data_IF_193360630352
#
_entry.id   IF_193360630352
#
_cell.length_a   1.000
_cell.length_b   1.000
_cell.length_c   1.000
_cell.angle_alpha   90.00
_cell.angle_beta   90.00
_cell.angle_gamma   90.00
#
_symmetry.space_group_name_H-M   'P 1'
#
loop_
_entity.id
_entity.type
_entity.pdbx_description
1 polymer ?
#
# COMPACT_ATOMS: atom_id res chain seq x y z
N UNK A 1 28.95 12.10 6.25
CA UNK A 1 28.71 11.27 6.84
C UNK A 1 26.83 11.49 7.15
N UNK A 2 26.68 12.29 7.32
CA UNK A 2 24.70 12.25 7.85
C UNK A 2 24.13 11.22 6.75
N UNK A 3 24.25 11.36 5.50
CA UNK A 3 23.92 10.74 3.87
C UNK A 3 24.70 9.24 4.39
N UNK A 4 25.58 8.58 4.42
CA UNK A 4 25.76 7.72 4.72
C UNK A 4 25.23 6.99 5.53
N UNK A 5 24.78 7.46 6.45
CA UNK A 5 24.08 6.86 7.80
C UNK A 5 22.84 6.56 7.13
N UNK A 6 22.17 7.79 6.86
CA UNK A 6 20.87 7.38 6.07
C UNK A 6 20.51 6.35 4.83
N UNK A 7 21.81 6.01 4.27
CA UNK A 7 21.75 4.65 3.09
C UNK A 7 21.58 3.65 3.76
N UNK A 8 22.84 3.46 4.68
CA UNK A 8 22.49 2.35 5.71
C UNK A 8 21.52 1.95 6.11
N UNK A 9 20.86 2.39 7.06
CA UNK A 9 19.76 2.33 7.67
C UNK A 9 18.46 2.02 6.55
N UNK A 10 18.59 2.54 5.26
CA UNK A 10 17.45 2.11 4.51
C UNK A 10 17.41 0.84 4.20
N UNK A 11 19.31 0.76 3.50
CA UNK A 11 19.32 -0.79 3.50
C UNK A 11 19.50 -2.29 3.81
N UNK A 12 19.60 -1.73 5.09
CA UNK A 12 19.18 -2.88 6.16
C UNK A 12 17.92 -3.21 6.11
N UNK A 13 17.05 -1.90 6.42
CA UNK A 13 15.31 -2.20 5.95
C UNK A 13 14.83 -3.01 4.89
N UNK A 14 15.42 -2.02 3.70
CA UNK A 14 15.14 -3.16 2.68
C UNK A 14 15.65 -4.51 2.27
N UNK A 15 16.57 -5.09 3.29
CA UNK A 15 17.12 -6.36 3.50
C UNK A 15 15.99 -7.19 4.28
N UNK A 16 15.87 -6.77 5.56
CA UNK A 16 14.62 -6.66 6.53
C UNK A 16 13.19 -7.34 5.75
N UNK A 17 12.78 -5.74 5.26
CA UNK A 17 11.89 -6.43 4.12
C UNK A 17 12.02 -7.93 3.25
N UNK A 18 13.11 -7.93 2.57
CA UNK A 18 13.35 -9.06 1.47
C UNK A 18 13.34 -10.09 2.46
N UNK A 19 13.46 -9.93 3.56
CA UNK A 19 13.82 -11.36 4.67
C UNK A 19 12.27 -11.71 4.80
N UNK A 20 11.85 -10.83 5.31
CA UNK A 20 10.43 -10.97 5.90
C UNK A 20 9.17 -11.66 4.64
N UNK A 21 9.60 -11.11 3.32
CA UNK A 21 8.91 -11.77 2.10
C UNK A 21 9.20 -13.07 1.97
N UNK A 22 10.60 -13.52 1.50
CA UNK A 22 10.77 -14.71 1.41
C UNK A 22 10.75 -15.36 2.60
N UNK A 23 10.38 -15.10 4.12
CA UNK A 23 9.83 -16.15 4.97
C UNK A 23 8.34 -16.59 5.00
N UNK A 24 7.56 -15.73 4.17
CA UNK A 24 5.88 -15.37 3.77
C UNK A 24 6.05 -16.77 2.59
N UNK A 25 6.60 -16.20 1.86
CA UNK A 25 7.44 -17.72 0.43
C UNK A 25 7.41 -18.70 0.68
N UNK A 26 8.29 -19.40 1.60
CA UNK A 26 8.66 -20.04 2.43
C UNK A 26 7.31 -20.97 3.45
N UNK A 27 6.97 -20.20 4.25
CA UNK A 27 5.77 -20.75 5.25
C UNK A 27 4.29 -20.89 4.65
N UNK A 28 4.20 -20.49 3.17
CA UNK A 28 2.58 -20.68 2.65
C UNK A 28 2.66 -20.22 0.74
N UNK A 29 3.71 -21.49 0.71
CA UNK A 29 3.92 -21.40 -0.74
C UNK A 29 2.75 -22.13 -1.86
N UNK A 30 1.62 -21.86 -1.07
CA UNK A 30 0.49 -22.34 -2.04
C UNK A 30 -0.10 -20.97 -2.19
N UNK A 31 0.07 -19.70 -1.41
CA UNK A 31 -0.24 -18.34 -1.47
C UNK A 31 0.50 -17.65 -2.09
N UNK A 32 1.59 -17.52 -1.86
CA UNK A 32 2.51 -16.58 -2.40
C UNK A 32 3.94 -17.30 -3.48
N UNK A 33 4.06 -17.07 -4.49
CA UNK A 33 5.02 -17.13 -5.42
C UNK A 33 6.53 -16.09 -5.28
N UNK A 34 7.08 -16.25 -6.57
CA UNK A 34 8.11 -15.25 -6.74
C UNK A 34 7.27 -14.02 -7.17
N UNK A 35 6.30 -13.70 -7.69
CA UNK A 35 5.61 -13.00 -7.77
C UNK A 35 5.84 -12.23 -6.79
N UNK A 36 5.47 -12.15 -5.50
CA UNK A 36 5.31 -11.15 -4.23
C UNK A 36 7.05 -10.61 -4.14
N UNK A 37 8.11 -11.39 -4.49
CA UNK A 37 9.36 -10.43 -4.81
C UNK A 37 9.37 -8.97 -6.04
N UNK A 38 8.73 -8.92 -6.97
CA UNK A 38 8.29 -8.30 -7.78
C UNK A 38 7.04 -7.23 -7.25
N UNK A 39 6.34 -7.41 -6.38
CA UNK A 39 5.14 -6.54 -5.98
C UNK A 39 6.30 -5.59 -4.81
N UNK A 40 7.26 -6.69 -4.34
CA UNK A 40 8.01 -5.98 -3.04
C UNK A 40 9.07 -4.88 -4.02
N UNK A 41 9.86 -5.59 -5.33
CA UNK A 41 10.36 -4.39 -6.23
C UNK A 41 9.67 -2.77 -6.39
N UNK A 42 8.15 -3.33 -6.80
CA UNK A 42 7.51 -2.19 -7.10
C UNK A 42 7.13 -1.39 -6.41
N UNK A 43 6.69 -1.72 -5.35
CA UNK A 43 6.16 -0.48 -4.10
C UNK A 43 7.67 0.10 -3.46
N UNK A 44 8.35 -0.71 -3.32
CA UNK A 44 10.11 0.17 -2.83
C UNK A 44 10.66 1.23 -4.12
N UNK A 45 10.46 0.60 -5.12
CA UNK A 45 10.44 1.47 -6.43
C UNK A 45 9.52 3.21 -6.31
N UNK A 46 8.02 2.54 -6.31
CA UNK A 46 7.25 4.14 -6.32
C UNK A 46 7.02 4.68 -4.91
N UNK A 47 7.04 3.98 -3.74
CA UNK A 47 6.94 4.64 -2.80
C UNK A 47 8.15 5.72 -2.08
N UNK A 48 7.82 6.81 -1.89
CA UNK A 48 9.26 7.87 -1.48
C UNK A 48 10.00 7.67 -0.18
N UNK A 49 10.65 7.51 -0.11
CA UNK A 49 11.86 7.63 1.11
C UNK A 49 11.31 8.10 2.49
N UNK A 50 10.52 9.25 2.69
CA UNK A 50 10.31 9.49 3.61
C UNK A 50 8.69 8.47 4.21
N UNK A 51 7.77 8.10 3.38
CA UNK A 51 7.22 6.98 3.39
C UNK A 51 7.83 5.65 3.85
N UNK A 52 8.51 5.26 3.28
CA UNK A 52 9.57 4.11 3.72
C UNK A 52 10.20 4.18 5.50
N UNK A 53 10.59 5.28 5.49
CA UNK A 53 11.23 5.72 6.78
C UNK A 53 10.34 5.42 8.09
N UNK A 54 9.17 6.36 8.04
CA UNK A 54 7.96 6.36 8.77
C UNK A 54 7.42 5.07 9.35
N UNK A 55 8.21 3.52 8.23
CA UNK A 55 7.56 2.52 8.39
C UNK A 55 8.33 1.42 8.86
N UNK A 56 7.85 0.53 9.55
CA UNK A 56 8.58 -0.78 10.10
C UNK A 56 8.64 -1.65 9.00
N UNK A 57 9.79 -2.60 8.74
CA UNK A 57 9.80 -3.78 7.77
C UNK A 57 8.67 -4.52 7.69
N UNK A 58 7.63 -4.69 9.02
CA UNK A 58 6.82 -6.11 8.92
C UNK A 58 5.67 -5.10 8.72
N UNK A 59 5.26 -4.05 8.70
CA UNK A 59 3.99 -2.96 7.96
C UNK A 59 4.46 -3.22 5.71
N UNK A 60 5.86 -2.55 5.77
CA UNK A 60 5.69 -2.72 4.76
C UNK A 60 5.93 -4.27 4.07
N UNK A 61 6.48 -5.11 4.48
CA UNK A 61 6.22 -6.80 4.08
C UNK A 61 5.08 -7.09 4.20
N UNK A 62 3.69 -6.43 5.11
CA UNK A 62 2.50 -6.89 5.30
C UNK A 62 1.66 -5.77 4.00
N UNK A 63 1.69 -4.82 3.41
CA UNK A 63 1.22 -4.24 2.60
C UNK A 63 1.49 -4.65 1.30
N UNK A 64 2.89 -5.31 0.88
CA UNK A 64 3.29 -6.17 -0.30
C UNK A 64 2.61 -6.93 -0.44
N UNK A 65 2.35 -7.55 0.91
CA UNK A 65 1.70 -9.28 0.94
C UNK A 65 -0.32 -8.91 0.60
N UNK A 66 -0.66 -7.83 0.70
CA UNK A 66 -1.85 -7.64 0.87
C UNK A 66 -2.13 -6.71 -0.79
N UNK A 67 -1.36 -6.46 -0.84
CA UNK A 67 -1.09 -5.75 -2.74
C UNK A 67 -1.23 -6.51 -3.56
N UNK A 68 -0.13 -7.86 -2.92
CA UNK A 68 -0.05 -8.93 -4.46
C UNK A 68 -1.35 -9.70 -4.08
N UNK A 69 -2.09 -9.87 -3.46
CA UNK A 69 -3.13 -10.88 -3.30
C UNK A 69 -4.14 -10.19 -3.65
N UNK A 70 -4.59 -8.99 -3.74
CA UNK A 70 -5.48 -8.10 -3.95
C UNK A 70 -5.49 -7.89 -5.62
N UNK A 71 -4.07 -7.81 -6.44
CA UNK A 71 -3.71 -8.24 -7.77
C UNK A 71 -4.18 -9.28 -7.95
N UNK A 72 -3.63 -10.40 -7.29
CA UNK A 72 -4.49 -11.73 -7.94
C UNK A 72 -5.68 -11.81 -7.73
N UNK A 73 -6.37 -11.25 -6.87
CA UNK A 73 -7.68 -11.68 -6.81
C UNK A 73 -8.19 -10.49 -8.19
N UNK A 74 -7.86 -10.03 -8.13
CA UNK A 74 -8.64 -8.71 -9.11
C UNK A 74 -8.68 -9.20 -10.43
N UNK A 75 -7.11 -9.67 -11.04
CA UNK A 75 -6.85 -10.58 -12.66
C UNK A 75 -7.43 -11.60 -12.35
N UNK A 76 -7.81 -12.22 -11.36
CA UNK A 76 -9.31 -13.74 -11.64
C UNK A 76 -10.18 -13.07 -11.67
N UNK A 77 -10.90 -11.97 -10.86
CA UNK A 77 -11.95 -11.30 -11.35
C UNK A 77 -12.42 -11.15 -12.65
N UNK A 78 -11.17 -10.31 -13.36
CA UNK A 78 -11.89 -9.57 -14.55
C UNK A 78 -11.62 -10.43 -15.33
N UNK A 79 -10.85 -11.54 -15.47
CA UNK A 79 -10.60 -12.87 -16.28
C UNK A 79 -12.47 -13.21 -16.45
N UNK A 80 -12.74 -14.18 -15.35
CA UNK A 80 -14.11 -14.66 -15.43
C UNK A 80 -15.25 -13.40 -15.73
N UNK A 81 -15.16 -12.09 -15.72
CA UNK A 81 -16.06 -11.19 -15.86
C UNK A 81 -15.68 -9.93 -16.91
N UNK A 82 -15.48 -9.94 -17.98
CA UNK A 82 -14.75 -8.84 -18.73
C UNK A 82 -15.66 -8.05 -18.89
N UNK A 83 -16.80 -7.90 -18.72
CA UNK A 83 -17.88 -6.46 -18.50
C UNK A 83 -17.97 -5.95 -17.34
N UNK A 84 -17.25 -6.19 -16.19
CA UNK A 84 -17.92 -6.22 -15.17
C UNK A 84 -16.88 -5.32 -14.14
N UNK A 85 -17.59 -3.83 -13.74
CA UNK A 85 -16.51 -3.40 -12.87
C UNK A 85 -16.37 -3.47 -11.46
N UNK A 86 -15.58 -3.80 -11.13
CA UNK A 86 -14.56 -4.43 -9.78
C UNK A 86 -13.95 -3.42 -9.09
N UNK A 87 -14.49 -3.10 -7.71
CA UNK A 87 -13.91 -2.40 -7.02
C UNK A 87 -14.29 -2.65 -5.53
N UNK A 88 -12.39 -3.11 -5.07
CA UNK A 88 -12.42 -3.82 -3.59
C UNK A 88 -11.49 -2.83 -2.61
N UNK A 89 -12.33 -2.31 -1.42
CA UNK A 89 -11.85 -1.09 -0.57
C UNK A 89 -11.47 -2.50 0.75
N UNK A 90 -10.32 -1.94 1.14
CA UNK A 90 -9.45 -2.91 2.15
C UNK A 90 -8.70 -1.63 3.05
N UNK A 91 -9.20 -1.59 4.22
CA UNK A 91 -9.51 -0.95 5.35
C UNK A 91 -8.52 -1.44 6.53
N UNK A 92 -7.42 -1.48 6.86
CA UNK A 92 -6.52 -1.73 8.46
C UNK A 92 -5.96 -0.38 9.17
N UNK A 93 -5.99 -0.85 10.51
CA UNK A 93 -5.09 -0.53 11.16
C UNK A 93 -3.15 -0.67 11.19
N UNK A 94 -2.52 0.70 10.99
CA UNK A 94 -1.38 0.35 10.73
C UNK A 94 -0.97 1.65 11.73
N UNK A 95 0.72 1.82 11.63
CA UNK A 95 1.30 2.51 12.97
C UNK A 95 2.39 2.92 12.12
N UNK A 96 2.80 4.50 12.18
CA UNK A 96 3.57 5.17 11.73
C UNK A 96 4.86 5.99 12.75
N UNK A 97 5.87 6.05 12.62
CA UNK A 97 7.00 6.46 13.32
C UNK A 97 6.96 8.03 12.97
N UNK A 98 6.24 8.79 13.72
CA UNK A 98 6.37 10.47 13.76
C UNK A 98 7.35 10.76 14.66
N UNK A 99 7.68 12.17 14.59
CA UNK A 99 8.30 13.11 15.58
C UNK A 99 8.03 12.99 16.73
N UNK A 100 6.96 12.62 17.00
CA UNK A 100 6.26 12.10 18.74
C UNK A 100 6.22 11.10 18.83
N UNK A 101 6.53 9.83 18.27
CA UNK A 101 6.79 8.69 18.37
C UNK A 101 5.65 7.97 17.38
N UNK A 102 5.47 6.68 18.29
CA UNK A 102 4.26 6.06 17.21
C UNK A 102 3.06 6.65 17.22
N UNK A 103 2.47 6.55 16.11
CA UNK A 103 1.16 7.06 15.80
C UNK A 103 0.34 6.04 15.31
N UNK A 104 -0.94 6.18 15.61
CA UNK A 104 -1.83 5.16 14.69
C UNK A 104 -2.11 5.44 13.94
N UNK A 105 -2.86 5.23 12.23
CA UNK A 105 -3.12 5.67 11.30
C UNK A 105 -4.29 4.48 10.82
N UNK A 106 -4.94 4.93 9.95
CA UNK A 106 -5.74 3.64 8.98
C UNK A 106 -5.42 4.02 7.44
N UNK A 107 -4.78 2.62 7.57
CA UNK A 107 -4.16 2.55 5.91
C UNK A 107 -5.53 1.70 5.15
N UNK A 108 -5.62 2.35 3.59
CA UNK A 108 -6.91 2.09 2.70
C UNK A 108 -6.05 1.40 1.64
N UNK A 109 -6.13 0.45 1.13
CA UNK A 109 -5.85 -0.20 0.11
C UNK A 109 -7.13 -0.43 -0.56
N UNK A 110 -6.88 -0.32 -1.97
CA UNK A 110 -7.97 -0.05 -3.33
C UNK A 110 -7.67 -0.65 -3.98
N UNK A 111 -8.35 -1.50 -4.69
CA UNK A 111 -8.47 -2.21 -6.40
C UNK A 111 -9.15 -2.35 -6.80
N UNK A 112 -9.24 -1.75 -8.54
CA UNK A 112 -10.25 -1.71 -9.11
C UNK A 112 -8.93 -1.93 -10.88
N UNK A 113 -10.71 -2.42 -11.36
CA UNK A 113 -10.47 -2.15 -13.11
C UNK A 113 -10.89 -0.91 -13.66
N UNK A 114 -10.55 -0.50 -14.55
CA UNK A 114 -10.77 0.42 -15.59
C UNK A 114 -11.70 -0.15 -16.86
N UNK A 115 -11.99 0.80 -17.40
CA UNK A 115 -13.18 0.25 -18.99
C UNK A 115 -11.71 0.71 -19.97
N UNK A 116 -11.05 1.84 -19.70
CA UNK A 116 -10.40 2.02 -20.76
C UNK A 116 -8.73 2.82 -20.19
N UNK A 117 -7.68 3.33 -20.46
CA UNK A 117 -6.14 3.64 -20.06
C UNK A 117 -6.44 5.32 -20.22
N UNK A 118 -7.71 5.65 -20.58
CA UNK A 118 -7.71 6.76 -19.83
C UNK A 118 -8.66 7.01 -18.43
N UNK A 119 -9.00 6.19 -17.77
CA UNK A 119 -9.50 6.30 -16.73
C UNK A 119 -8.47 6.57 -15.32
N UNK A 120 -8.51 7.63 -15.00
CA UNK A 120 -7.60 8.03 -13.89
C UNK A 120 -8.47 8.40 -12.61
N UNK A 121 -7.88 7.88 -11.38
CA UNK A 121 -8.31 8.11 -9.96
C UNK A 121 -6.89 8.91 -9.20
N UNK A 122 -7.23 9.71 -9.47
CA UNK A 122 -6.14 10.58 -8.46
C UNK A 122 -6.45 10.56 -6.67
N UNK A 123 -5.34 10.95 -6.14
CA UNK A 123 -4.90 11.05 -4.82
C UNK A 123 -6.33 11.97 -4.34
N UNK A 124 -6.64 12.93 -4.86
CA UNK A 124 -7.30 14.07 -4.63
C UNK A 124 -9.22 13.55 -4.21
N UNK A 125 -9.42 12.67 -5.88
CA UNK A 125 -10.70 12.20 -5.39
C UNK A 125 -10.78 11.06 -4.48
N UNK A 126 -9.68 10.21 -4.18
CA UNK A 126 -10.05 9.26 -3.05
C UNK A 126 -10.04 9.69 -1.80
N UNK A 127 -9.09 10.96 -1.63
CA UNK A 127 -9.70 11.70 -0.38
C UNK A 127 -10.49 12.60 0.06
N UNK A 128 -11.16 13.07 -1.49
CA UNK A 128 -12.31 13.50 -0.80
C UNK A 128 -13.47 12.61 -0.86
N UNK A 129 -13.59 11.38 -1.05
CA UNK A 129 -14.13 10.00 -1.04
C UNK A 129 -13.98 9.60 0.86
N UNK A 130 -12.84 9.89 1.07
CA UNK A 130 -12.66 9.38 2.31
C UNK A 130 -13.47 10.82 3.31
N UNK A 131 -13.12 11.80 3.00
CA UNK A 131 -13.69 12.96 3.73
C UNK A 131 -14.94 13.61 3.61
N UNK A 132 -15.52 12.63 2.77
CA UNK A 132 -17.38 13.05 2.73
C UNK A 132 -17.91 12.07 3.87
N UNK A 133 -17.05 10.48 4.27
CA UNK A 133 -17.26 9.53 5.28
C UNK A 133 -16.83 9.83 6.75
N UNK A 134 -15.71 10.66 6.70
CA UNK A 134 -14.99 10.70 8.00
C UNK A 134 -14.41 12.05 7.68
N UNK A 135 -15.25 13.03 8.04
CA UNK A 135 -15.09 14.57 7.69
C UNK A 135 -13.81 15.03 8.50
N UNK A 136 -13.07 14.43 9.69
CA UNK A 136 -12.03 14.75 10.67
C UNK A 136 -10.86 14.18 9.82
N UNK A 137 -11.07 13.29 8.91
CA UNK A 137 -9.63 12.66 8.55
C UNK A 137 -8.58 13.62 7.75
N UNK A 138 -7.24 13.18 7.96
CA UNK A 138 -6.24 14.29 7.22
C UNK A 138 -5.48 12.92 6.54
N UNK A 139 -4.80 13.44 5.42
CA UNK A 139 -4.09 12.40 4.74
C UNK A 139 -2.70 12.41 5.25
N UNK A 140 -2.08 11.34 5.61
CA UNK A 140 -0.70 11.18 6.07
C UNK A 140 0.46 11.35 5.56
N UNK A 141 1.10 13.22 5.30
CA UNK A 141 1.90 13.22 3.92
C UNK A 141 2.48 12.13 3.88
N UNK A 142 2.89 12.21 1.94
CA UNK A 142 3.71 11.24 1.20
C UNK A 142 3.21 9.66 1.57
N UNK A 143 1.96 9.70 2.08
CA UNK A 143 1.39 8.36 2.22
C UNK A 143 0.81 7.60 0.48
N UNK A 144 0.04 8.52 -0.13
CA UNK A 144 -0.60 7.81 -1.43
C UNK A 144 0.75 7.53 -2.50
N UNK A 145 -0.02 6.41 -2.58
CA UNK A 145 1.15 5.37 -4.02
C UNK A 145 -0.42 5.15 -5.16
N UNK A 146 0.08 4.84 -6.33
CA UNK A 146 -0.75 4.30 -6.99
C UNK A 146 -0.17 3.40 -8.24
N UNK A 147 -0.45 1.92 -8.42
CA UNK A 147 0.25 1.40 -9.09
C UNK A 147 -0.97 0.76 -10.35
N UNK A 148 -0.49 1.42 -11.84
CA UNK A 148 -1.64 0.69 -12.76
C UNK A 148 -1.08 -0.18 -13.43
N UNK A 149 -2.08 -0.99 -14.04
CA UNK A 149 -0.95 -2.53 -14.89
C UNK A 149 -1.92 -2.33 -15.69
N UNK A 150 -1.05 -1.79 -17.14
CA UNK A 150 -2.15 -1.65 -18.08
C UNK A 150 -2.31 -2.32 -18.95
N UNK A 151 -1.75 -4.06 -18.96
CA UNK A 151 -2.02 -5.69 -19.08
C UNK A 151 -3.52 -5.77 -19.15
N UNK A 152 -4.19 -5.01 -17.72
CA UNK A 152 -5.22 -5.92 -17.46
C UNK A 152 -5.79 -4.51 -17.19
N UNK A 153 -6.01 -3.22 -17.27
CA UNK A 153 -6.30 -1.92 -16.94
C UNK A 153 -7.20 -2.25 -15.39
N UNK A 154 -5.53 -2.30 -14.74
CA UNK A 154 -6.13 -2.57 -12.87
C UNK A 154 -5.40 -1.42 -12.21
N UNK A 155 -5.79 -1.40 -11.59
CA UNK A 155 -5.06 -0.36 -10.20
C UNK A 155 -5.59 -0.47 -9.19
N UNK A 156 -4.32 -0.61 -8.37
CA UNK A 156 -3.91 -0.34 -7.17
C UNK A 156 -3.70 0.98 -6.39
N UNK A 157 -4.35 1.35 -5.32
CA UNK A 157 -3.91 2.91 -4.42
C UNK A 157 -4.21 2.19 -3.21
N UNK A 158 -3.19 3.17 -2.35
CA UNK A 158 -2.97 3.08 -1.45
C UNK A 158 -2.69 4.39 -0.56
N UNK A 159 -3.53 4.36 0.35
CA UNK A 159 -3.23 5.88 1.28
C UNK A 159 -3.63 5.65 2.36
N UNK A 160 -2.97 6.53 3.73
CA UNK A 160 -3.06 6.62 4.95
C UNK A 160 -3.58 7.81 5.56
N UNK A 161 -4.52 7.45 5.94
CA UNK A 161 -5.51 8.80 7.19
C UNK A 161 -5.18 8.84 8.60
N UNK A 162 -4.95 9.64 8.93
CA UNK A 162 -5.04 10.04 10.46
C UNK A 162 -6.34 11.10 11.12
N UNK A 163 -6.54 11.06 12.39
CA UNK A 163 -7.68 11.93 12.69
C UNK A 163 -6.83 13.14 12.61
N UNK A 164 -7.77 14.26 12.92
CA UNK A 164 -7.72 15.30 13.41
C UNK A 164 -7.32 15.18 15.10
N UNK A 165 -6.03 15.76 15.35
CA UNK A 165 -5.46 15.89 17.25
C UNK A 165 -5.19 14.78 17.44
N UNK A 166 -5.12 13.40 16.42
CA UNK A 166 -4.36 12.06 17.08
C UNK A 166 -5.02 11.48 17.91
N UNK A 167 -6.84 11.15 17.56
CA UNK A 167 -7.61 10.22 18.25
C UNK A 167 -7.68 9.46 17.69
N UNK A 168 -8.34 8.20 18.03
CA UNK A 168 -7.54 6.87 17.68
C UNK A 168 -9.27 6.73 16.73
N UNK A 169 -9.10 5.50 15.44
CA UNK A 169 -10.02 5.03 14.62
C UNK A 169 -10.88 3.91 15.22
N UNK A 170 -12.26 4.25 16.19
CA UNK A 170 -12.74 3.03 16.48
C UNK A 170 -13.33 1.96 15.34
N UNK A 171 -12.97 0.83 15.25
CA UNK A 171 -13.59 -0.40 14.13
C UNK A 171 -14.62 -1.00 15.03
#
# INVERSE_FOLDING_TARGET
RVLELKGCAYDEKTIAVHEHILSLIARHPKVYDVGLLREMQHLLLAARDAFKGMREPRHLSRLISLQYLLRKMLQRFVEKNVNRRFLHVKPFKNWIQGAGGRQPVLAVLIGCNFYSEQELLREEQLFQCVQSILPSACLVPHSFFSHQFSEKNLGLFYLEIEKERGGEFHT
#
